data_IF_131211620605
#
_entry.id   IF_131211620605
#
_cell.length_a   1.000
_cell.length_b   1.000
_cell.length_c   1.000
_cell.angle_alpha   90.00
_cell.angle_beta   90.00
_cell.angle_gamma   90.00
#
_symmetry.space_group_name_H-M   'P 1'
#
loop_
_entity.id
_entity.type
_entity.pdbx_description
1 polymer ?
#
# COMPACT_ATOMS: atom_id res chain seq x y z
N UNK A 1 30.62 -2.79 18.03
CA UNK A 1 30.02 -2.85 16.44
C UNK A 1 29.07 -4.06 16.35
N UNK A 2 28.17 -3.95 15.99
CA UNK A 2 26.85 -5.61 15.85
C UNK A 2 26.76 -5.32 14.15
N UNK A 3 27.22 -6.09 13.56
CA UNK A 3 27.16 -6.57 12.09
C UNK A 3 25.58 -7.27 12.06
N UNK A 4 24.91 -6.90 11.36
CA UNK A 4 24.26 -7.53 10.72
C UNK A 4 23.54 -7.58 8.86
N UNK A 5 22.49 -8.35 8.57
CA UNK A 5 22.34 -8.52 7.30
C UNK A 5 21.11 -8.39 6.96
N UNK A 6 20.87 -7.86 5.53
CA UNK A 6 19.55 -7.44 4.74
C UNK A 6 19.70 -7.40 3.34
N UNK A 7 18.84 -7.95 2.87
CA UNK A 7 18.50 -8.27 1.42
C UNK A 7 18.04 -6.83 0.90
N UNK A 8 18.61 -5.86 0.56
CA UNK A 8 17.95 -4.91 -0.31
C UNK A 8 17.08 -4.99 -1.37
N UNK A 9 16.42 -4.13 -1.93
CA UNK A 9 16.15 -4.19 -3.28
C UNK A 9 16.26 -2.56 -4.37
N UNK A 10 16.62 -2.71 -5.39
CA UNK A 10 16.20 -1.85 -6.41
C UNK A 10 15.10 -2.05 -7.21
N UNK A 11 14.99 -0.44 -7.60
CA UNK A 11 13.69 -0.55 -8.58
C UNK A 11 13.96 0.58 -9.67
N UNK A 12 14.75 -0.26 -10.84
CA UNK A 12 14.90 0.57 -12.04
C UNK A 12 13.83 1.57 -12.03
N UNK A 13 13.75 2.86 -12.01
CA UNK A 13 12.35 3.78 -12.68
C UNK A 13 12.41 3.95 -14.11
N UNK A 14 13.79 3.90 -14.88
CA UNK A 14 13.89 4.23 -16.25
C UNK A 14 12.94 2.87 -17.21
N UNK A 15 13.80 1.82 -16.28
CA UNK A 15 12.68 0.26 -17.32
C UNK A 15 11.57 0.51 -16.76
N UNK A 16 10.41 1.00 -15.54
CA UNK A 16 9.50 0.94 -15.51
C UNK A 16 8.62 1.04 -16.15
N UNK A 17 7.83 -0.03 -16.92
CA UNK A 17 6.53 0.56 -18.09
C UNK A 17 5.26 0.66 -17.31
N UNK A 18 5.22 0.25 -15.61
CA UNK A 18 3.91 0.46 -14.95
C UNK A 18 2.67 -0.48 -15.40
N UNK A 19 3.39 -1.69 -15.85
CA UNK A 19 2.62 -2.83 -16.09
C UNK A 19 1.53 -3.72 -14.74
N UNK A 20 1.55 -3.35 -13.40
CA UNK A 20 1.16 -3.83 -12.62
C UNK A 20 1.33 -5.31 -12.34
N UNK A 21 2.16 -6.17 -12.65
CA UNK A 21 2.07 -7.14 -12.90
C UNK A 21 2.83 -7.73 -11.55
N UNK A 22 3.55 -6.97 -10.91
CA UNK A 22 4.27 -6.95 -9.46
C UNK A 22 3.15 -7.37 -8.57
N UNK A 23 2.07 -6.42 -8.63
CA UNK A 23 1.09 -5.95 -8.11
C UNK A 23 0.01 -7.43 -8.37
N UNK A 24 -0.21 -7.62 -9.21
CA UNK A 24 -1.12 -8.61 -9.48
C UNK A 24 -0.73 -10.24 -8.52
N UNK A 25 0.49 -10.76 -8.81
CA UNK A 25 1.37 -11.89 -8.34
C UNK A 25 1.14 -11.28 -7.07
N UNK A 26 1.66 -10.24 -6.33
CA UNK A 26 1.78 -10.63 -5.23
C UNK A 26 0.04 -9.94 -4.41
N UNK A 27 -1.05 -9.78 -4.98
CA UNK A 27 -2.26 -9.89 -4.73
C UNK A 27 -2.62 -11.32 -4.47
N UNK A 28 -2.72 -12.24 -5.69
CA UNK A 28 -2.64 -13.23 -5.64
C UNK A 28 -2.21 -14.48 -5.01
N UNK A 29 -0.51 -14.21 -4.25
CA UNK A 29 -0.44 -15.30 -3.65
C UNK A 29 -0.93 -14.54 -2.12
N UNK A 30 -1.29 -13.35 -1.89
CA UNK A 30 -0.87 -13.15 -0.43
C UNK A 30 -2.28 -12.78 0.51
N UNK A 31 -2.60 -11.70 -0.95
CA UNK A 31 -4.03 -10.49 -0.06
C UNK A 31 -5.17 -10.71 -1.08
N UNK A 32 -5.41 -12.15 -0.91
CA UNK A 32 -6.90 -12.40 -1.53
C UNK A 32 -7.84 -12.81 -0.67
N UNK A 33 -7.11 -13.08 0.56
CA UNK A 33 -8.75 -13.23 1.34
C UNK A 33 -9.50 -12.07 1.53
N UNK A 34 -11.08 -12.35 2.20
CA UNK A 34 -11.41 -11.44 3.26
C UNK A 34 -10.78 -10.86 4.17
N UNK A 35 -10.98 -9.27 4.67
CA UNK A 35 -10.23 -8.40 5.40
C UNK A 35 -9.19 -7.43 4.65
N UNK A 36 -8.48 -8.03 3.35
CA UNK A 36 -7.30 -7.66 2.82
C UNK A 36 -7.56 -7.33 1.33
N UNK A 37 -8.68 -8.25 0.95
CA UNK A 37 -9.13 -7.79 -0.77
C UNK A 37 -8.55 -6.26 -0.90
N UNK A 38 -8.91 -5.03 -0.35
CA UNK A 38 -8.54 -4.11 -0.56
C UNK A 38 -6.81 -3.31 -0.73
N UNK A 39 -6.15 -4.21 0.37
CA UNK A 39 -4.85 -4.55 1.30
C UNK A 39 -3.77 -4.97 -0.60
N UNK A 40 -3.34 -4.17 -0.98
CA UNK A 40 -2.00 -3.71 -2.10
C UNK A 40 -0.57 -3.37 -1.47
N UNK A 41 0.04 -4.75 -0.88
CA UNK A 41 0.87 -5.00 -0.05
C UNK A 41 2.28 -4.26 -1.27
N UNK A 42 2.00 -4.25 -2.73
CA UNK A 42 3.17 -4.13 -3.71
C UNK A 42 1.27 -3.23 -4.61
N UNK A 43 2.03 -2.04 -5.10
CA UNK A 43 1.35 -1.31 -5.72
C UNK A 43 2.54 -0.61 -6.12
N UNK A 44 1.89 0.13 -7.53
CA UNK A 44 2.22 0.84 -8.41
C UNK A 44 1.11 2.14 -8.66
N UNK A 45 2.27 3.11 -8.90
CA UNK A 45 1.48 4.44 -8.98
C UNK A 45 2.01 5.12 -10.50
N UNK A 46 0.79 5.94 -10.52
CA UNK A 46 1.51 7.17 -11.30
C UNK A 46 1.88 8.08 -10.95
N UNK A 47 2.83 8.85 -11.06
CA UNK A 47 2.90 10.18 -11.02
C UNK A 47 3.38 11.21 -12.25
N UNK A 48 2.77 12.22 -11.87
CA UNK A 48 1.61 13.02 -11.08
C UNK A 48 0.50 12.60 -10.48
N UNK A 49 0.48 12.47 -8.91
CA UNK A 49 -0.53 11.79 -8.43
C UNK A 49 -0.75 12.17 -7.05
N UNK A 50 -1.91 11.17 -6.44
CA UNK A 50 -2.01 11.16 -4.73
C UNK A 50 -1.27 10.18 -4.32
N UNK A 51 -1.90 9.09 -4.93
CA UNK A 51 -1.18 7.38 -4.90
C UNK A 51 -2.02 7.14 -4.14
N UNK A 52 -1.77 5.74 -3.15
CA UNK A 52 -2.56 4.77 -2.64
C UNK A 52 -2.25 4.48 -1.04
N UNK A 53 -2.29 4.81 0.42
CA UNK A 53 -4.05 5.47 -0.17
C UNK A 53 -3.73 7.38 -0.33
N UNK A 54 -4.69 7.67 -0.34
CA UNK A 54 -4.77 9.12 -1.16
C UNK A 54 -3.72 9.85 -0.10
N UNK A 55 -2.84 10.75 -0.99
CA UNK A 55 -2.32 12.13 -0.18
C UNK A 55 -1.20 10.92 1.01
N UNK A 56 -0.65 9.69 0.47
CA UNK A 56 0.20 9.30 1.41
C UNK A 56 1.04 9.72 2.00
N UNK A 57 2.23 10.44 1.39
CA UNK A 57 3.68 11.25 1.68
C UNK A 57 3.01 12.67 2.28
N UNK A 58 1.99 12.87 2.43
CA UNK A 58 1.88 14.14 3.59
C UNK A 58 1.92 13.66 4.73
N UNK A 59 3.16 13.81 5.58
CA UNK A 59 3.19 13.64 6.83
C UNK A 59 2.75 14.57 7.64
N UNK A 60 2.24 15.80 7.12
CA UNK A 60 1.56 16.88 7.65
C UNK A 60 -0.21 16.58 8.34
N UNK A 61 -0.58 15.74 7.19
CA UNK A 61 -1.66 15.20 7.85
C UNK A 61 -1.51 13.83 8.33
N UNK A 62 -0.97 12.73 7.78
CA UNK A 62 -0.43 11.87 8.29
C UNK A 62 0.51 11.15 9.63
N UNK A 63 0.77 12.21 10.06
CA UNK A 63 1.49 11.88 11.24
C UNK A 63 2.89 10.41 10.94
N UNK A 64 2.87 10.22 9.68
CA UNK A 64 4.04 8.85 10.09
C UNK A 64 5.42 9.42 9.99
N UNK A 65 6.04 8.47 10.72
CA UNK A 65 7.36 8.17 10.79
C UNK A 65 7.98 9.15 11.57
N UNK A 66 9.33 9.39 11.76
CA UNK A 66 9.73 9.84 12.94
C UNK A 66 10.11 11.47 12.73
N UNK A 67 10.14 12.17 13.85
CA UNK A 67 10.52 13.54 14.45
C UNK A 67 11.78 13.82 15.01
N UNK A 68 12.43 14.61 14.69
CA UNK A 68 13.95 14.71 15.78
C UNK A 68 13.58 15.96 16.43
N UNK A 69 13.92 15.73 18.35
CA UNK A 69 13.12 16.85 18.90
C UNK A 69 15.10 17.92 19.00
N UNK A 70 14.31 19.00 19.77
CA UNK A 70 15.10 19.99 19.46
C UNK A 70 16.54 19.73 20.65
N UNK A 71 16.13 18.46 21.57
CA UNK A 71 17.49 17.57 22.12
C UNK A 71 18.58 16.72 21.47
N UNK A 72 17.45 16.50 20.61
CA UNK A 72 18.36 15.52 19.22
C UNK A 72 18.05 14.34 19.02
N UNK A 73 16.67 14.31 20.09
CA UNK A 73 16.05 12.63 20.34
C UNK A 73 15.15 12.47 19.24
N UNK A 74 14.96 11.15 18.63
CA UNK A 74 14.30 10.61 18.00
C UNK A 74 13.15 9.95 18.42
N UNK A 75 11.68 10.86 18.01
CA UNK A 75 10.11 10.42 18.18
C UNK A 75 9.17 10.02 17.65
N UNK A 76 8.08 8.97 17.30
CA UNK A 76 7.80 9.37 16.36
C UNK A 76 6.69 10.46 16.17
N UNK A 77 6.47 10.67 15.05
CA UNK A 77 6.07 11.52 14.56
C UNK A 77 3.97 11.95 15.12
N UNK A 78 3.84 10.89 14.98
CA UNK A 78 2.33 10.45 16.04
C UNK A 78 2.67 11.08 17.55
N UNK A 79 3.62 10.81 17.96
CA UNK A 79 4.22 11.01 19.55
C UNK A 79 4.83 10.32 20.02
N UNK A 80 5.33 10.99 21.24
CA UNK A 80 5.92 9.69 21.96
C UNK A 80 4.63 8.81 22.71
N UNK A 81 5.51 7.52 23.31
CA UNK A 81 4.83 6.66 24.08
C UNK A 81 3.56 6.78 24.66
N UNK A 82 3.22 7.70 25.40
CA UNK A 82 1.93 8.00 26.32
C UNK A 82 0.94 8.35 25.30
N UNK A 83 1.15 9.66 24.75
CA UNK A 83 0.37 9.77 23.11
C UNK A 83 -0.56 9.12 22.36
N UNK A 84 0.40 7.86 22.09
CA UNK A 84 0.46 6.67 21.46
C UNK A 84 -0.41 5.60 22.23
N UNK A 85 -0.12 6.08 23.17
CA UNK A 85 -1.37 4.71 24.56
C UNK A 85 -2.47 5.62 24.16
N UNK A 86 -2.69 7.03 24.63
CA UNK A 86 -4.11 7.95 25.25
C UNK A 86 -5.04 7.75 23.59
N UNK A 87 -4.36 8.19 22.54
CA UNK A 87 -4.72 7.58 21.00
C UNK A 87 -5.33 6.54 20.74
N UNK A 88 -5.15 5.00 21.62
CA UNK A 88 -5.28 3.64 21.10
C UNK A 88 -6.51 3.54 21.26
N UNK A 89 -7.78 4.39 21.74
CA UNK A 89 -9.70 4.16 21.78
C UNK A 89 -9.95 4.34 20.21
N UNK A 90 -9.38 5.86 19.86
CA UNK A 90 -9.80 6.34 18.66
C UNK A 90 -8.11 6.75 18.08
N UNK A 91 -7.56 6.20 17.18
CA UNK A 91 -6.23 6.95 16.43
C UNK A 91 -6.87 7.70 15.46
N UNK A 92 -6.43 9.32 16.04
CA UNK A 92 -7.12 10.15 14.85
C UNK A 92 -6.49 10.11 13.32
N UNK A 93 -4.76 9.46 13.65
CA UNK A 93 -4.44 9.72 11.93
C UNK A 93 -4.24 8.53 10.90
N UNK A 94 -5.22 7.45 11.51
CA UNK A 94 -5.44 6.22 10.38
C UNK A 94 -6.17 6.56 9.41
N UNK A 95 -5.96 5.85 8.43
CA UNK A 95 -6.58 5.83 6.96
C UNK A 95 -8.03 5.45 7.22
N UNK A 96 -8.98 6.17 6.88
CA UNK A 96 -9.81 5.31 6.72
C UNK A 96 -9.93 4.77 5.10
N UNK A 97 -11.02 3.63 4.67
CA UNK A 97 -11.54 2.78 3.41
C UNK A 97 -11.69 4.13 2.68
N UNK A 98 -12.14 4.92 2.92
CA UNK A 98 -12.30 5.93 1.85
C UNK A 98 -10.67 6.40 1.18
N UNK A 99 -9.99 6.43 1.78
CA UNK A 99 -8.77 6.86 1.61
C UNK A 99 -8.13 5.59 0.55
N UNK A 100 -8.62 4.44 0.95
CA UNK A 100 -8.23 3.39 -0.22
C UNK A 100 -8.69 3.59 -1.43
N UNK A 101 -10.06 2.63 -1.29
CA UNK A 101 -11.03 2.51 -1.55
C UNK A 101 -11.97 1.30 -1.12
N UNK A 102 -13.47 1.14 -1.36
CA UNK A 102 -14.33 0.52 -1.08
C UNK A 102 -13.75 -0.39 -2.45
N UNK A 103 -14.03 -2.17 -1.53
CA UNK A 103 -13.59 -2.88 -2.55
C UNK A 103 -14.97 -3.16 -3.01
N UNK A 104 -14.85 -4.16 -3.96
CA UNK A 104 -16.24 -4.09 -5.00
C UNK A 104 -15.99 -5.51 -5.56
N UNK A 105 -17.17 -5.95 -6.13
CA UNK A 105 -17.39 -7.03 -6.68
C UNK A 105 -17.91 -7.90 -7.85
N UNK A 106 -18.65 -8.38 -8.91
CA UNK A 106 -19.41 -7.91 -9.57
C UNK A 106 -20.51 -9.02 -9.56
N UNK A 107 -21.95 -8.97 -9.92
CA UNK A 107 -22.26 -9.75 -9.86
C UNK A 107 -22.77 -10.37 -11.30
N UNK A 108 -21.70 -11.52 -11.36
CA UNK A 108 -21.51 -12.50 -12.77
C UNK A 108 -22.88 -13.38 -12.56
N UNK A 109 -23.30 -14.01 -11.60
CA UNK A 109 -24.48 -14.75 -11.79
C UNK A 109 -25.77 -14.17 -12.50
N UNK A 110 -25.60 -13.12 -12.17
CA UNK A 110 -27.08 -12.47 -13.01
C UNK A 110 -27.06 -12.33 -14.41
N UNK A 111 -25.89 -12.60 -15.12
CA UNK A 111 -25.78 -12.84 -16.45
C UNK A 111 -26.37 -14.42 -17.17
N UNK A 112 -26.03 -14.78 -16.38
CA UNK A 112 -26.36 -16.51 -16.27
C UNK A 112 -28.06 -17.04 -15.77
N UNK A 113 -28.11 -16.26 -15.20
CA UNK A 113 -29.44 -16.50 -14.48
C UNK A 113 -30.45 -15.77 -14.13
N UNK A 114 -30.58 -14.95 -15.48
CA UNK A 114 -31.47 -13.85 -15.60
C UNK A 114 -32.27 -14.37 -16.22
N UNK A 115 -34.10 -14.08 -15.91
CA UNK A 115 -35.15 -14.50 -16.34
C UNK A 115 -35.14 -13.66 -17.88
N UNK A 116 -36.49 -14.09 -18.76
CA UNK A 116 -36.58 -13.52 -20.10
C UNK A 116 -37.40 -11.83 -19.28
N UNK A 117 -36.31 -10.81 -20.06
CA UNK A 117 -36.49 -9.41 -19.29
C UNK A 117 -36.05 -8.52 -20.96
N UNK A 118 -36.63 -7.29 -21.08
CA UNK A 118 -37.10 -6.21 -22.36
C UNK A 118 -35.24 -5.57 -22.63
N UNK A 119 -34.76 -5.75 -21.32
CA UNK A 119 -33.21 -4.82 -21.24
C UNK A 119 -32.03 -6.10 -21.25
N UNK A 120 -31.38 -5.88 -21.82
CA UNK A 120 -30.12 -7.21 -21.90
C UNK A 120 -29.20 -7.08 -20.17
N UNK A 121 -29.26 -8.12 -19.58
CA UNK A 121 -28.90 -8.13 -18.12
C UNK A 121 -27.25 -7.52 -18.30
N UNK A 122 -26.84 -7.28 -17.07
CA UNK A 122 -25.79 -6.59 -16.68
C UNK A 122 -25.15 -7.01 -15.31
N UNK A 123 -23.90 -7.34 -15.25
CA UNK A 123 -23.33 -7.60 -13.85
C UNK A 123 -23.02 -6.42 -13.42
N UNK A 124 -23.84 -5.82 -12.12
CA UNK A 124 -23.58 -4.95 -11.57
C UNK A 124 -22.73 -5.00 -10.40
N UNK A 125 -21.94 -3.57 -9.76
CA UNK A 125 -20.62 -3.80 -8.65
C UNK A 125 -21.57 -3.97 -7.73
N UNK A 126 -21.38 -4.74 -6.35
CA UNK A 126 -21.29 -4.73 -5.25
C UNK A 126 -20.32 -4.67 -4.12
N UNK A 127 -20.91 -4.07 -3.06
CA UNK A 127 -19.40 -3.75 -1.61
C UNK A 127 -19.12 -5.78 -1.23
N UNK A 128 -17.56 -5.58 -1.10
CA UNK A 128 -17.07 -6.63 -0.39
C UNK A 128 -17.08 -6.43 1.12
N UNK A 129 -17.50 -4.91 1.22
CA UNK A 129 -17.68 -4.69 2.89
C UNK A 129 -19.20 -4.70 3.03
N UNK A 130 -20.31 -4.27 2.50
CA UNK A 130 -21.41 -4.31 3.14
C UNK A 130 -22.12 -5.02 2.39
N UNK A 131 -22.08 -5.93 1.30
CA UNK A 131 -22.55 -6.99 0.03
C UNK A 131 -23.57 -6.19 -0.53
N UNK A 132 -24.01 -5.24 -0.28
CA UNK A 132 -24.97 -4.42 -0.94
C UNK A 132 -24.62 -4.11 -2.50
N UNK A 133 -25.48 -3.39 -3.29
CA UNK A 133 -25.37 -3.02 -4.43
C UNK A 133 -24.46 -1.44 -4.51
N UNK A 134 -23.75 -1.35 -5.40
CA UNK A 134 -23.51 -0.01 -5.61
C UNK A 134 -23.77 0.63 -6.86
N UNK A 135 -24.19 1.44 -6.71
CA UNK A 135 -24.77 2.72 -8.08
C UNK A 135 -23.44 2.76 -9.02
N UNK A 136 -22.41 3.29 -8.20
CA UNK A 136 -21.33 3.48 -9.11
C UNK A 136 -20.03 3.33 -8.30
N UNK A 137 -19.11 3.21 -8.91
CA UNK A 137 -17.56 2.75 -8.24
C UNK A 137 -17.17 3.91 -8.76
N UNK A 138 -16.51 4.35 -7.33
CA UNK A 138 -15.94 5.97 -7.46
C UNK A 138 -14.58 6.25 -7.08
N UNK A 139 -14.07 5.35 -6.64
CA UNK A 139 -12.38 4.99 -6.56
C UNK A 139 -12.06 3.68 -6.98
N UNK A 140 -10.95 3.48 -6.67
CA UNK A 140 -10.06 2.40 -6.61
C UNK A 140 -8.57 2.21 -6.26
N UNK A 141 -7.57 1.33 -6.36
CA UNK A 141 -6.15 1.37 -5.90
C UNK A 141 -5.04 2.22 -6.97
N UNK A 142 -5.84 2.23 -7.86
CA UNK A 142 -5.14 2.89 -9.26
C UNK A 142 -5.60 3.42 -9.91
N UNK A 143 -6.68 4.60 -9.35
CA UNK A 143 -7.63 5.34 -9.69
C UNK A 143 -6.91 6.86 -11.08
N UNK A 144 -5.47 7.19 -10.65
CA UNK A 144 -5.09 8.24 -11.39
C UNK A 144 -3.99 7.34 -12.52
N UNK A 145 -4.18 6.10 -12.80
CA UNK A 145 -3.77 5.49 -13.92
C UNK A 145 -3.13 6.83 -15.18
N UNK A 146 -2.22 6.15 -16.06
CA UNK A 146 -1.95 6.97 -17.03
C UNK A 146 -2.30 8.16 -16.82
N UNK A 147 -2.27 8.97 -16.06
CA UNK A 147 -2.56 10.44 -15.68
C UNK A 147 -4.22 10.54 -15.62
N UNK A 148 -5.17 9.56 -15.37
CA UNK A 148 -6.69 9.41 -14.95
C UNK A 148 -6.80 10.92 -14.20
N UNK A 149 -7.83 12.02 -14.31
CA UNK A 149 -8.15 12.80 -13.97
C UNK A 149 -7.70 13.99 -14.28
N UNK A 150 -8.13 15.62 -14.29
CA UNK A 150 -7.68 16.62 -13.93
C UNK A 150 -6.34 16.88 -13.59
N UNK A 151 -5.05 17.77 -13.93
CA UNK A 151 -4.10 17.91 -13.38
C UNK A 151 -4.28 18.63 -12.44
N UNK A 152 -5.69 19.58 -12.13
CA UNK A 152 -5.44 20.25 -11.03
C UNK A 152 -5.89 19.63 -10.13
N UNK A 153 -6.15 18.20 -9.86
CA UNK A 153 -6.14 17.14 -9.00
C UNK A 153 -5.28 16.25 -8.53
N UNK A 154 -4.13 16.15 -10.30
CA UNK A 154 -3.25 15.25 -9.80
C UNK A 154 -2.31 16.13 -9.29
N UNK A 155 -1.98 17.28 -9.84
CA UNK A 155 -0.96 18.77 -9.29
C UNK A 155 -1.03 18.60 -7.65
N UNK A 156 -2.24 17.95 -6.74
CA UNK A 156 -1.93 18.07 -5.42
C UNK A 156 -0.65 17.28 -5.01
N UNK A 157 -0.13 15.91 -5.95
CA UNK A 157 0.75 15.18 -5.35
C UNK A 157 1.98 16.21 -4.59
N UNK A 158 1.91 15.62 -3.73
CA UNK A 158 2.97 16.16 -2.33
C UNK A 158 4.60 16.49 -2.63
N UNK A 159 4.89 16.02 -4.12
CA UNK A 159 6.01 16.36 -4.84
C UNK A 159 6.14 17.57 -5.50
N UNK A 160 5.48 18.38 -5.89
CA UNK A 160 4.81 19.79 -5.96
C UNK A 160 5.01 20.91 -5.25
N UNK A 161 4.94 20.60 -3.91
CA UNK A 161 5.71 21.38 -2.88
C UNK A 161 6.95 22.22 -3.34
N UNK A 162 6.60 23.57 -3.46
CA UNK A 162 7.39 24.24 -3.92
C UNK A 162 8.03 24.24 -5.43
N UNK A 163 7.55 23.99 -5.95
CA UNK A 163 7.59 24.23 -7.47
C UNK A 163 6.62 24.52 -8.22
N UNK A 164 6.71 25.48 -8.79
CA UNK A 164 5.69 26.51 -9.96
C UNK A 164 5.46 24.93 -11.29
N UNK A 165 4.27 24.88 -11.02
CA UNK A 165 3.54 23.70 -11.37
C UNK A 165 2.48 23.47 -12.86
N UNK A 166 2.32 24.77 -12.86
CA UNK A 166 1.48 25.68 -13.71
C UNK A 166 1.80 25.20 -15.02
N UNK A 167 3.03 25.15 -15.94
CA UNK A 167 3.29 24.86 -16.76
C UNK A 167 2.86 23.24 -17.29
N UNK A 168 3.24 22.09 -16.29
CA UNK A 168 3.09 20.56 -16.58
C UNK A 168 1.49 20.30 -17.04
N UNK A 169 0.60 21.41 -16.95
CA UNK A 169 -0.72 20.97 -16.86
C UNK A 169 -1.03 21.62 -18.50
N UNK A 170 0.01 22.09 -19.18
CA UNK A 170 -0.21 22.52 -20.72
C UNK A 170 0.29 21.31 -21.15
N UNK A 171 -0.60 20.69 -22.61
CA UNK A 171 0.04 19.31 -23.40
C UNK A 171 1.37 19.21 -23.82
N UNK A 172 1.89 20.33 -24.49
CA UNK A 172 3.28 20.17 -25.07
C UNK A 172 4.55 19.61 -23.67
N UNK A 173 3.83 20.14 -22.78
CA UNK A 173 5.08 19.60 -21.11
C UNK A 173 4.35 18.92 -20.12
N UNK A 174 3.38 17.61 -20.46
CA UNK A 174 3.22 16.83 -20.35
C UNK A 174 4.03 15.59 -20.03
N UNK A 175 4.38 15.08 -18.65
CA UNK A 175 5.09 14.11 -18.13
C UNK A 175 4.09 12.65 -17.29
N UNK A 176 4.61 12.05 -17.30
CA UNK A 176 4.06 10.71 -16.30
C UNK A 176 5.43 10.31 -16.23
N UNK A 177 5.88 9.16 -14.61
CA UNK A 177 6.14 8.23 -14.50
C UNK A 177 5.91 7.23 -13.68
N UNK A 178 6.06 6.37 -13.48
CA UNK A 178 5.50 5.01 -12.78
C UNK A 178 6.53 4.73 -11.31
N UNK A 179 5.89 4.45 -10.01
CA UNK A 179 6.54 4.39 -9.18
C UNK A 179 5.67 2.89 -8.18
N UNK A 180 6.54 2.00 -8.59
CA UNK A 180 5.88 0.41 -7.74
C UNK A 180 6.93 0.77 -6.59
N UNK A 181 5.93 0.39 -5.23
CA UNK A 181 6.46 0.80 -4.26
C UNK A 181 5.71 -0.73 -3.61
N UNK A 182 6.71 -0.97 -2.61
CA UNK A 182 6.09 -2.17 -1.24
C UNK A 182 7.09 -1.74 -0.08
N UNK A 183 7.08 -2.50 0.84
CA UNK A 183 7.39 -2.05 2.46
C UNK A 183 8.94 -1.89 2.04
N UNK A 184 9.11 -0.87 2.83
CA UNK A 184 10.70 -0.63 2.97
C UNK A 184 11.64 -1.37 4.02
N UNK A 185 10.90 -2.17 4.59
CA UNK A 185 11.97 -2.92 5.51
C UNK A 185 13.09 -2.01 6.32
N UNK A 186 12.30 -1.60 6.67
CA UNK A 186 13.49 -0.50 6.92
C UNK A 186 14.43 -0.46 8.60
N UNK A 187 15.60 0.09 8.33
CA UNK A 187 16.42 -0.33 9.44
C UNK A 187 15.85 0.62 11.33
N UNK A 188 15.50 1.57 10.75
CA UNK A 188 14.51 2.28 12.20
C UNK A 188 12.87 2.30 11.49
N UNK A 189 12.06 0.92 11.79
CA UNK A 189 11.14 0.96 11.41
C UNK A 189 10.10 1.92 12.14
N UNK A 190 9.27 2.98 11.84
CA UNK A 190 8.37 3.57 12.51
C UNK A 190 7.05 2.96 12.78
N UNK A 191 6.71 1.87 12.35
CA UNK A 191 5.70 1.21 12.61
C UNK A 191 5.91 -0.14 13.89
N UNK A 192 7.08 -0.03 14.04
CA UNK A 192 7.70 -1.04 15.25
C UNK A 192 7.85 -0.16 16.52
N UNK A 193 8.48 1.15 16.44
CA UNK A 193 8.06 1.77 17.50
C UNK A 193 7.16 2.19 17.83
N UNK A 194 5.96 2.29 16.90
CA UNK A 194 4.49 2.84 16.83
C UNK A 194 3.82 1.74 17.35
N UNK A 195 4.02 0.20 17.49
CA UNK A 195 3.50 -1.11 17.77
C UNK A 195 2.91 -0.74 19.77
N UNK A 196 1.90 -0.77 20.24
CA UNK A 196 1.34 -0.92 22.11
C UNK A 196 2.09 -2.45 22.00
N UNK A 197 1.93 -3.50 21.20
CA UNK A 197 1.84 -4.73 22.12
C UNK A 197 3.49 -5.24 21.65
N UNK A 198 3.85 -4.49 21.10
CA UNK A 198 5.12 -5.09 20.64
C UNK A 198 5.71 -5.91 19.10
N UNK A 199 4.40 -6.14 18.69
CA UNK A 199 4.11 -7.62 17.89
C UNK A 199 5.03 -7.58 16.38
N UNK A 200 5.38 -6.35 16.40
CA UNK A 200 6.42 -6.20 15.08
C UNK A 200 7.50 -6.08 15.32
N UNK A 201 8.39 -6.80 14.92
CA UNK A 201 10.39 -7.04 15.05
C UNK A 201 10.61 -7.46 13.49
N UNK A 202 11.87 -7.06 13.36
CA UNK A 202 12.78 -6.74 12.45
C UNK A 202 13.51 -8.46 12.82
N UNK A 203 13.73 -9.09 12.29
CA UNK A 203 14.65 -10.43 11.88
C UNK A 203 16.19 -10.25 11.96
N UNK A 204 16.67 -10.61 12.81
CA UNK A 204 17.94 -10.36 12.82
C UNK A 204 19.05 -11.19 11.71
N UNK A 205 18.67 -12.19 10.93
CA UNK A 205 19.49 -12.87 9.79
C UNK A 205 19.20 -12.11 8.74
N UNK A 206 17.87 -12.01 8.60
CA UNK A 206 17.61 -10.87 6.64
C UNK A 206 16.94 -9.95 6.76
N UNK A 207 17.20 -8.81 7.91
CA UNK A 207 16.78 -7.93 8.32
C UNK A 207 14.86 -7.74 7.91
N UNK A 208 14.01 -8.50 7.70
CA UNK A 208 12.75 -8.47 7.31
C UNK A 208 12.03 -8.24 8.52
N UNK A 209 11.44 -6.82 8.22
CA UNK A 209 10.10 -6.76 9.31
C UNK A 209 8.98 -6.98 9.30
N UNK A 210 8.34 -7.94 9.98
CA UNK A 210 7.16 -8.67 10.32
C UNK A 210 6.33 -8.04 11.50
N UNK A 211 5.45 -8.71 11.54
CA UNK A 211 4.20 -8.56 12.10
C UNK A 211 3.70 -9.84 12.63
N UNK A 212 3.97 -10.29 14.02
CA UNK A 212 3.43 -11.32 14.01
C UNK A 212 1.86 -11.50 14.79
N UNK A 213 1.39 -12.16 13.78
CA UNK A 213 -0.28 -12.23 13.73
C UNK A 213 -0.98 -13.00 14.88
N UNK A 214 0.42 -13.65 15.90
CA UNK A 214 -0.22 -14.18 17.23
C UNK A 214 -0.29 -13.25 18.61
N UNK A 215 0.63 -12.14 18.31
CA UNK A 215 0.85 -11.80 19.04
C UNK A 215 0.30 -9.59 18.98
N UNK A 216 -0.21 -9.92 17.72
CA UNK A 216 -0.74 -8.75 17.06
C UNK A 216 -2.45 -8.86 18.19
N UNK A 217 -2.37 -7.44 18.13
CA UNK A 217 -3.66 -7.33 18.95
C UNK A 217 -4.54 -6.30 18.45
N UNK A 218 -4.41 -6.04 17.10
CA UNK A 218 -5.39 -4.96 16.83
C UNK A 218 -5.38 -3.83 16.82
N UNK A 219 -4.12 -3.44 17.47
CA UNK A 219 -4.47 -1.59 17.80
C UNK A 219 -4.03 -0.41 16.73
N UNK A 220 -3.86 -1.14 15.88
CA UNK A 220 -3.40 0.18 14.30
C UNK A 220 -2.91 1.25 14.19
N UNK A 221 -2.44 1.51 15.32
CA UNK A 221 -0.68 2.78 15.62
C UNK A 221 0.15 1.96 14.72
N UNK A 222 0.03 1.53 14.32
CA UNK A 222 1.54 0.83 13.09
C UNK A 222 1.30 1.27 11.78
N UNK A 223 -0.56 1.27 11.31
CA UNK A 223 -0.73 1.58 9.88
C UNK A 223 -0.71 3.40 9.66
N UNK A 224 -1.09 4.08 10.99
CA UNK A 224 -0.82 5.75 10.87
C UNK A 224 1.22 5.73 11.11
N UNK A 225 1.65 5.26 12.02
CA UNK A 225 3.23 4.95 12.20
C UNK A 225 3.81 4.63 10.99
N UNK A 226 3.18 4.02 10.05
CA UNK A 226 3.79 4.26 8.63
C UNK A 226 4.04 5.10 7.72
N UNK A 227 5.29 5.97 7.78
CA UNK A 227 5.09 7.05 6.55
C UNK A 227 4.64 6.48 5.15
N UNK A 228 5.31 5.26 4.46
CA UNK A 228 4.12 4.89 3.58
C UNK A 228 3.39 4.52 3.22
N UNK A 229 2.46 4.15 4.62
CA UNK A 229 1.25 3.46 4.44
C UNK A 229 1.29 1.98 4.32
N UNK A 230 2.15 0.99 4.04
CA UNK A 230 2.84 -0.12 3.86
C UNK A 230 2.23 -1.24 4.95
N UNK A 231 1.54 -0.96 6.04
CA UNK A 231 0.64 -1.57 6.57
C UNK A 231 -0.66 -1.64 6.49
N UNK A 232 -1.39 -2.64 6.42
CA UNK A 232 -2.56 -3.10 6.17
C UNK A 232 -3.47 -3.07 7.40
N UNK A 233 -4.60 -2.89 7.58
CA UNK A 233 -5.42 -3.30 8.30
C UNK A 233 -6.19 -4.23 7.94
N UNK A 234 -6.41 -5.72 8.17
CA UNK A 234 -7.44 -6.49 8.01
C UNK A 234 -8.42 -6.25 8.75
N UNK A 235 -9.80 -6.07 8.29
CA UNK A 235 -10.95 -5.48 8.61
C UNK A 235 -11.61 -6.79 9.22
N UNK A 236 -11.34 -7.99 8.92
CA UNK A 236 -12.09 -9.51 8.90
C UNK A 236 -11.76 -9.88 10.45
N UNK A 237 -9.99 -9.73 10.52
CA UNK A 237 -9.37 -10.56 12.03
C UNK A 237 -9.15 -9.74 12.54
N UNK A 238 -9.75 -8.60 12.74
CA UNK A 238 -8.97 -7.56 13.15
C UNK A 238 -7.42 -7.48 13.27
N UNK A 239 -6.67 -7.75 12.76
CA UNK A 239 -5.02 -7.65 12.67
C UNK A 239 -4.34 -6.76 11.83
N UNK A 240 -3.54 -6.47 11.87
CA UNK A 240 -2.71 -5.57 10.67
C UNK A 240 -1.94 -6.51 9.88
N UNK A 241 -2.02 -6.47 8.81
CA UNK A 241 -0.27 -7.21 7.65
C UNK A 241 0.14 -6.56 6.85
N UNK A 242 0.81 -6.74 6.67
CA UNK A 242 2.21 -6.42 5.66
C UNK A 242 2.55 -7.19 4.79
N UNK A 243 3.61 -6.38 3.53
CA UNK A 243 4.69 -7.52 2.94
C UNK A 243 5.61 -8.38 4.03
N UNK A 244 5.64 -9.43 3.39
CA UNK A 244 6.57 -10.48 3.97
C UNK A 244 7.85 -10.64 3.56
N UNK A 245 8.09 -10.01 2.35
CA UNK A 245 9.38 -9.50 1.23
C UNK A 245 9.60 -11.63 1.04
N UNK A 246 9.07 -11.63 -0.02
CA UNK A 246 8.95 -13.17 -0.75
C UNK A 246 10.08 -13.30 -1.67
N UNK A 247 11.08 -12.13 -1.72
CA UNK A 247 12.21 -12.77 -2.76
C UNK A 247 13.34 -13.68 -2.11
N UNK A 248 12.82 -14.83 -0.76
CA UNK A 248 13.44 -15.94 -0.64
C UNK A 248 12.47 -17.25 -1.20
N UNK A 249 11.23 -17.16 -1.45
CA UNK A 249 10.41 -18.14 -2.11
C UNK A 249 11.02 -19.63 -3.54
N UNK A 250 12.58 -18.80 -3.47
CA UNK A 250 13.58 -19.29 -4.74
C UNK A 250 14.34 -20.24 -4.17
N UNK A 251 14.51 -20.55 -2.69
CA UNK A 251 15.41 -21.25 -2.05
C UNK A 251 15.05 -22.54 -1.89
N UNK A 252 13.62 -22.72 -2.35
CA UNK A 252 13.19 -24.59 -2.45
C UNK A 252 12.47 -24.85 -3.33
N UNK A 253 12.77 -24.07 -4.83
CA UNK A 253 11.56 -24.28 -5.67
C UNK A 253 11.94 -24.07 -7.41
N UNK A 254 13.66 -23.84 -7.80
CA UNK A 254 14.17 -23.69 -8.79
C UNK A 254 14.40 -25.04 -9.41
N UNK A 255 13.55 -26.05 -9.68
CA UNK A 255 13.42 -27.54 -10.88
C UNK A 255 14.46 -26.42 -12.25
N UNK A 256 15.10 -27.34 -12.70
CA UNK A 256 15.78 -26.09 -14.00
C UNK A 256 14.89 -26.14 -15.18
N UNK A 257 13.51 -26.34 -15.50
CA UNK A 257 12.91 -26.16 -16.85
C UNK A 257 11.96 -25.01 -16.51
N UNK A 258 11.43 -24.20 -16.01
CA UNK A 258 10.60 -22.90 -15.86
C UNK A 258 11.78 -21.48 -16.22
N UNK A 259 11.93 -21.13 -17.61
CA UNK A 259 12.23 -20.24 -17.64
C UNK A 259 11.20 -19.02 -16.66
N UNK A 260 11.12 -18.25 -15.55
CA UNK A 260 10.15 -17.35 -15.09
C UNK A 260 9.91 -16.21 -16.19
N UNK A 261 8.91 -15.90 -16.87
CA UNK A 261 8.44 -15.06 -17.14
C UNK A 261 9.02 -13.46 -16.80
N UNK A 262 10.22 -12.94 -17.37
CA UNK A 262 10.45 -11.84 -17.52
C UNK A 262 9.65 -10.57 -16.80
N UNK A 263 8.53 -10.34 -16.42
CA UNK A 263 8.16 -9.66 -15.99
C UNK A 263 7.97 -9.53 -14.06
N UNK A 264 8.03 -10.84 -14.06
CA UNK A 264 7.89 -11.10 -12.41
C UNK A 264 9.67 -11.26 -11.96
N UNK A 265 10.62 -10.86 -12.67
CA UNK A 265 12.51 -11.13 -12.52
C UNK A 265 12.70 -10.25 -12.36
N UNK A 266 12.19 -8.87 -13.08
CA UNK A 266 13.29 -7.26 -12.81
C UNK A 266 13.88 -6.60 -11.56
N UNK A 267 13.82 -7.81 -10.13
CA UNK A 267 14.51 -7.82 -8.90
C UNK A 267 15.33 -8.61 -8.81
N UNK A 268 16.13 -8.91 -10.40
CA UNK A 268 17.81 -9.81 -9.87
C UNK A 268 18.63 -8.45 -9.71
N UNK A 269 19.16 -8.64 -8.29
CA UNK A 269 19.62 -7.61 -8.12
C UNK A 269 21.44 -7.88 -8.99
N UNK A 270 21.63 -6.41 -9.35
CA UNK A 270 23.26 -5.92 -9.28
C UNK A 270 23.82 -6.07 -7.99
#
# INVERSE_FOLDING_TARGET
MKIRAQIGMVLNLDKCIGCHTCSVTCKNVWTTRDGVEYAWFNNVETKPGTGYPADWENQKRWNGGWTRSRSGKLQPKQGAKWRILANIFANPDLPEIDDYYEPFDFDYDHLKSAPEMKAFPTARPRSKITGERMEKIEKGPNWEEILGGEFSKRSKDYNFEGVQKEIYGEYENTFMMYLPRLCEHCLNPACAASCPSGAIYKREEDGIVLIDQEKCRGWRMCVSGCPYKKVYYNWSTGKSEKCPCAIRASKAAIRPSARKPASAASATSA
#
